data_IF_497490101952
#
_entry.id   IF_497490101952
#
_cell.length_a   1.000
_cell.length_b   1.000
_cell.length_c   1.000
_cell.angle_alpha   90.00
_cell.angle_beta   90.00
_cell.angle_gamma   90.00
#
_symmetry.space_group_name_H-M   'P 1'
#
loop_
_entity.id
_entity.type
_entity.pdbx_description
1 polymer ?
#
# COMPACT_ATOMS: atom_id res chain seq x y z
N UNK A 1 -34.00 15.65 -18.08
CA UNK A 1 -32.63 16.01 -17.35
C UNK A 1 -31.97 15.14 -16.20
N UNK A 2 -32.83 14.46 -14.83
CA UNK A 2 -32.32 13.87 -14.25
C UNK A 2 -31.45 12.49 -14.81
N UNK A 3 -31.64 11.84 -15.60
CA UNK A 3 -30.95 10.56 -15.73
C UNK A 3 -29.79 10.25 -16.89
N UNK A 4 -29.82 11.46 -17.34
CA UNK A 4 -28.25 12.21 -18.25
C UNK A 4 -26.97 11.85 -17.16
N UNK A 5 -27.61 13.17 -16.43
CA UNK A 5 -26.54 13.56 -15.10
C UNK A 5 -26.59 12.07 -14.22
N UNK A 6 -27.08 11.59 -14.01
CA UNK A 6 -26.98 10.24 -12.92
C UNK A 6 -25.81 9.82 -14.10
N UNK A 7 -26.38 8.88 -15.47
CA UNK A 7 -25.21 8.82 -16.23
C UNK A 7 -23.90 8.83 -16.07
N UNK A 8 -23.90 9.82 -16.43
CA UNK A 8 -22.67 10.96 -16.72
C UNK A 8 -21.51 10.87 -15.15
N UNK A 9 -22.34 10.94 -14.15
CA UNK A 9 -21.94 10.60 -13.19
C UNK A 9 -21.26 9.07 -12.87
N UNK A 10 -22.06 8.08 -12.93
CA UNK A 10 -21.66 6.96 -12.87
C UNK A 10 -20.32 6.66 -14.18
N UNK A 11 -20.06 7.17 -15.18
CA UNK A 11 -19.20 7.03 -16.55
C UNK A 11 -18.00 7.69 -15.31
N UNK A 12 -18.19 9.06 -14.92
CA UNK A 12 -16.50 9.89 -14.46
C UNK A 12 -16.14 8.56 -12.70
N UNK A 13 -17.17 8.24 -12.22
CA UNK A 13 -16.90 7.41 -10.86
C UNK A 13 -16.35 6.06 -11.68
N UNK A 14 -16.29 5.21 -12.52
CA UNK A 14 -15.71 4.36 -12.87
C UNK A 14 -14.26 4.74 -13.86
N UNK A 15 -14.24 5.99 -14.40
CA UNK A 15 -12.64 6.34 -14.16
C UNK A 15 -11.83 7.06 -13.26
N UNK A 16 -12.50 7.69 -12.50
CA UNK A 16 -11.66 7.99 -11.46
C UNK A 16 -11.18 6.52 -10.25
N UNK A 17 -12.11 5.95 -10.05
CA UNK A 17 -11.87 5.19 -9.02
C UNK A 17 -10.28 4.14 -9.31
N UNK A 18 -9.67 3.76 -10.44
CA UNK A 18 -8.49 3.33 -10.97
C UNK A 18 -7.66 3.95 -10.28
N UNK A 19 -7.78 5.64 -10.51
CA UNK A 19 -6.89 6.48 -10.61
C UNK A 19 -6.75 6.74 -8.79
N UNK A 20 -7.91 6.44 -8.22
CA UNK A 20 -7.57 6.85 -6.85
C UNK A 20 -6.91 5.87 -5.89
N UNK A 21 -7.03 4.13 -6.48
CA UNK A 21 -6.50 3.06 -5.99
C UNK A 21 -4.67 3.19 -6.44
N UNK A 22 -4.52 3.72 -7.89
CA UNK A 22 -3.11 3.56 -8.34
C UNK A 22 -2.22 4.59 -7.30
N UNK A 23 -3.14 6.08 -7.14
CA UNK A 23 -2.85 7.20 -6.21
C UNK A 23 -2.24 6.80 -5.24
N UNK A 24 -3.10 5.51 -4.04
CA UNK A 24 -2.71 5.12 -3.08
C UNK A 24 -1.86 4.42 -2.74
N UNK A 25 -1.93 3.25 -3.66
CA UNK A 25 -0.56 2.36 -3.91
C UNK A 25 1.26 2.48 -3.61
N UNK A 26 0.67 3.90 -4.46
CA UNK A 26 2.00 4.39 -4.64
C UNK A 26 2.39 5.26 -3.39
N UNK A 27 1.38 6.00 -2.99
CA UNK A 27 1.45 6.26 -1.21
C UNK A 27 1.84 5.27 -0.18
N UNK A 28 1.40 3.94 -0.20
CA UNK A 28 1.81 2.99 0.06
C UNK A 28 3.09 2.34 0.29
N UNK A 29 3.29 2.56 -1.21
CA UNK A 29 4.88 1.92 -1.22
C UNK A 29 5.86 2.79 -0.98
N UNK A 30 5.63 4.25 -1.15
CA UNK A 30 6.04 5.12 -0.60
C UNK A 30 6.25 5.26 1.20
N UNK A 31 5.32 4.52 1.67
CA UNK A 31 5.45 4.48 3.28
C UNK A 31 6.58 3.33 3.82
N UNK A 32 5.99 2.33 3.23
CA UNK A 32 6.80 0.90 3.21
C UNK A 32 8.50 1.22 2.85
N UNK A 33 8.22 2.05 1.82
CA UNK A 33 10.06 2.07 1.96
C UNK A 33 10.59 2.92 2.20
N UNK A 34 9.94 4.35 2.89
CA UNK A 34 10.84 4.94 4.29
C UNK A 34 11.22 3.60 5.38
N UNK A 35 9.98 3.32 6.00
CA UNK A 35 10.39 2.20 7.05
C UNK A 35 11.37 1.54 6.38
N UNK A 36 11.71 0.75 5.50
CA UNK A 36 12.62 -0.22 5.26
C UNK A 36 14.19 0.66 4.98
N UNK A 37 14.16 1.46 4.20
CA UNK A 37 15.39 2.78 4.33
C UNK A 37 15.89 2.94 6.04
N UNK A 38 15.37 3.47 6.79
CA UNK A 38 15.43 3.52 8.50
C UNK A 38 16.19 2.37 8.76
N UNK A 39 16.38 1.66 8.34
CA UNK A 39 16.95 0.01 9.05
C UNK A 39 18.07 -0.66 8.02
N UNK A 40 17.81 -0.24 6.86
CA UNK A 40 18.68 -0.44 5.68
C UNK A 40 18.76 -2.09 5.34
N UNK A 41 17.01 -2.46 4.92
CA UNK A 41 16.67 -3.51 4.56
C UNK A 41 15.83 -3.61 3.14
N UNK A 42 15.40 -4.82 2.74
CA UNK A 42 14.49 -5.15 1.44
C UNK A 42 13.63 -5.16 1.59
N UNK A 43 12.97 -5.96 2.85
CA UNK A 43 11.63 -6.49 2.94
C UNK A 43 11.80 -6.50 4.93
N UNK A 44 10.17 -6.27 5.63
CA UNK A 44 9.81 -6.17 6.09
C UNK A 44 10.68 -7.56 7.56
N UNK A 45 10.86 -8.65 7.46
CA UNK A 45 11.41 -10.05 7.93
C UNK A 45 13.05 -9.49 8.35
N UNK A 46 13.59 -8.83 7.26
CA UNK A 46 15.09 -8.32 7.50
C UNK A 46 14.80 -7.50 9.50
N UNK A 47 14.26 -6.50 9.30
CA UNK A 47 13.77 -5.85 10.68
C UNK A 47 13.97 -7.01 11.49
N UNK A 48 12.73 -8.00 11.93
CA UNK A 48 12.95 -8.52 12.80
C UNK A 48 13.70 -9.86 13.15
N UNK A 49 14.52 -10.20 11.99
CA UNK A 49 15.97 -10.71 12.21
C UNK A 49 16.46 -9.55 12.95
N UNK A 50 16.98 -8.54 12.57
CA UNK A 50 18.15 -7.94 12.95
C UNK A 50 17.55 -7.27 14.73
N UNK A 51 16.50 -7.66 14.96
CA UNK A 51 15.72 -7.22 16.23
C UNK A 51 15.96 -8.51 16.88
N UNK A 52 16.13 -9.58 16.74
CA UNK A 52 16.59 -11.34 17.10
C UNK A 52 17.88 -11.30 17.10
N UNK A 53 18.54 -11.03 16.83
CA UNK A 53 19.98 -11.34 16.76
C UNK A 53 20.89 -10.25 17.44
N UNK A 54 20.00 -9.18 18.13
CA UNK A 54 20.36 -8.23 18.65
C UNK A 54 21.16 -7.28 18.24
N UNK A 55 21.15 -6.98 16.91
CA UNK A 55 21.82 -5.95 16.11
C UNK A 55 21.11 -4.36 16.22
N UNK A 56 20.17 -4.28 16.46
CA UNK A 56 18.92 -3.14 16.70
C UNK A 56 17.87 -3.36 18.14
N UNK A 57 17.63 -2.08 18.96
CA UNK A 57 16.98 -2.49 20.23
C UNK A 57 15.70 -2.74 19.60
N UNK A 58 14.64 -3.64 20.22
CA UNK A 58 13.47 -3.70 19.74
C UNK A 58 12.39 -2.59 19.73
N UNK A 59 12.80 -1.82 20.84
CA UNK A 59 11.95 -0.52 20.90
C UNK A 59 12.50 0.31 19.98
N UNK A 60 12.31 1.60 19.40
CA UNK A 60 11.21 1.56 18.37
C UNK A 60 10.75 0.29 17.56
N UNK A 61 11.74 -0.49 16.93
CA UNK A 61 11.88 -1.00 15.88
C UNK A 61 10.57 -2.49 16.05
N UNK A 62 10.65 -2.80 16.48
CA UNK A 62 8.87 -3.72 16.34
C UNK A 62 7.88 -3.68 16.14
N UNK A 63 7.90 -1.95 16.36
CA UNK A 63 6.48 -1.39 15.90
C UNK A 63 6.42 -0.62 14.53
N UNK A 64 7.94 -0.31 13.92
CA UNK A 64 8.34 -0.27 12.48
C UNK A 64 8.09 -1.42 11.54
N UNK A 65 8.59 -2.40 12.19
CA UNK A 65 8.31 -4.21 11.77
C UNK A 65 6.83 -4.17 11.29
N UNK A 66 5.72 -4.13 12.56
CA UNK A 66 4.56 -4.25 12.08
C UNK A 66 3.63 -2.91 11.36
N UNK A 67 4.59 -1.89 11.28
CA UNK A 67 3.97 -0.91 10.20
C UNK A 67 4.61 -1.47 8.70
N UNK A 68 5.47 -1.93 8.56
CA UNK A 68 5.75 -2.42 7.73
C UNK A 68 5.45 -3.45 6.88
N UNK A 69 4.74 -4.35 7.58
CA UNK A 69 4.29 -5.78 7.36
C UNK A 69 2.59 -5.23 7.22
N UNK A 70 1.82 -4.35 7.59
CA UNK A 70 0.62 -4.26 7.11
C UNK A 70 0.79 -3.31 6.36
N UNK A 71 1.57 -2.37 5.78
CA UNK A 71 1.83 -1.44 4.49
C UNK A 71 1.89 -2.41 3.47
N UNK A 72 2.67 -3.80 3.39
CA UNK A 72 3.27 -4.98 2.62
C UNK A 72 1.95 -5.60 2.80
N UNK A 73 1.32 -5.53 3.24
CA UNK A 73 -0.17 -6.68 3.07
C UNK A 73 -1.58 -5.19 2.37
N UNK A 74 -0.94 -4.29 2.65
CA UNK A 74 -2.28 -3.51 2.04
C UNK A 74 -2.00 -3.47 0.88
N UNK A 75 -0.43 -3.02 0.31
CA UNK A 75 0.16 -2.96 -1.19
C UNK A 75 -0.42 -4.42 -2.00
N UNK A 76 -0.69 -5.72 -1.50
CA UNK A 76 -0.67 -6.31 -1.93
C UNK A 76 -2.34 -6.67 -2.49
N UNK A 77 -2.54 -6.15 -1.14
CA UNK A 77 -4.25 -6.13 -1.57
C UNK A 77 -4.95 -5.37 -2.55
N UNK A 78 -4.36 -3.75 -2.92
CA UNK A 78 -4.52 -3.17 -3.36
C UNK A 78 -3.94 -3.46 -4.88
N UNK A 79 -3.12 -4.54 -5.01
CA UNK A 79 -2.66 -5.00 -6.35
C UNK A 79 -3.68 -5.72 -6.75
N UNK A 80 -4.44 -6.41 -6.07
CA UNK A 80 -5.45 -7.38 -6.53
C UNK A 80 -6.82 -6.75 -6.78
N UNK A 81 -6.87 -5.43 -6.09
CA UNK A 81 -8.21 -5.05 -6.92
C UNK A 81 -7.80 -3.74 -7.65
N UNK A 82 -6.38 -3.52 -7.96
CA UNK A 82 -5.72 -2.80 -9.34
C UNK A 82 -6.51 -3.57 -10.40
N UNK A 83 -5.54 -5.04 -10.31
CA UNK A 83 -5.80 -5.70 -11.14
C UNK A 83 -7.42 -6.07 -11.61
N UNK A 84 -8.52 -6.11 -10.96
CA UNK A 84 -9.75 -6.18 -11.28
C UNK A 84 -10.18 -5.33 -11.81
N UNK A 85 -9.94 -3.82 -11.12
CA UNK A 85 -10.51 -3.13 -12.16
C UNK A 85 -10.25 -2.74 -13.42
N UNK A 86 -8.70 -3.00 -13.78
CA UNK A 86 -7.88 -2.91 -14.97
C UNK A 86 -8.62 -4.00 -16.15
N UNK A 87 -9.09 -5.28 -15.56
CA UNK A 87 -9.72 -6.37 -16.13
C UNK A 87 -11.13 -5.90 -16.37
N UNK A 88 -12.24 -5.08 -15.54
CA UNK A 88 -13.07 -4.68 -15.51
C UNK A 88 -13.65 -3.64 -16.60
N UNK A 89 -12.24 -2.85 -17.46
CA UNK A 89 -12.71 -1.93 -18.49
C UNK A 89 -12.13 -2.79 -19.72
#
# INVERSE_FOLDING_TARGET
MSVCIYYMMTVINKEIEPLIVLKDLVDQKKQLKSVLEKYNVDNPEQIEKKIQDGTIPEHPAYEDYLGALSFQHTIDEMKLLAKRLIEDF
#
